data_IF_812598041430
#
_entry.id   IF_812598041430
#
_cell.length_a   1.000
_cell.length_b   1.000
_cell.length_c   1.000
_cell.angle_alpha   90.00
_cell.angle_beta   90.00
_cell.angle_gamma   90.00
#
_symmetry.space_group_name_H-M   'P 1'
#
loop_
_entity.id
_entity.type
_entity.pdbx_description
1 polymer ?
#
# COMPACT_ATOMS: atom_id res chain seq x y z
N UNK A 1 72.23 -25.61 19.08
CA UNK A 1 71.80 -25.19 17.34
C UNK A 1 70.59 -25.98 17.39
N UNK A 2 69.71 -24.88 17.16
CA UNK A 2 67.86 -25.44 17.27
C UNK A 2 67.64 -24.80 16.17
N UNK A 3 67.51 -25.79 14.89
CA UNK A 3 66.88 -25.39 13.54
C UNK A 3 65.89 -24.67 13.53
N UNK A 4 65.82 -23.81 13.30
CA UNK A 4 64.24 -23.03 13.11
C UNK A 4 63.45 -23.81 11.16
N UNK A 5 62.68 -24.43 11.77
CA UNK A 5 61.86 -24.59 10.50
C UNK A 5 61.00 -23.51 9.88
N UNK A 6 60.63 -22.50 8.82
CA UNK A 6 60.05 -21.87 8.14
C UNK A 6 58.36 -22.48 8.53
N UNK A 7 57.53 -22.16 8.95
CA UNK A 7 56.37 -22.86 8.95
C UNK A 7 55.50 -21.53 7.55
N UNK A 8 55.15 -22.75 6.56
CA UNK A 8 54.65 -22.34 5.41
C UNK A 8 53.28 -21.24 5.76
N UNK A 9 52.79 -20.03 4.61
CA UNK A 9 52.06 -19.50 4.76
C UNK A 9 50.73 -20.22 4.22
N UNK A 10 50.01 -19.83 5.74
CA UNK A 10 48.17 -20.34 5.26
C UNK A 10 47.75 -20.19 4.20
N UNK A 11 47.75 -20.90 3.22
CA UNK A 11 46.84 -20.51 1.82
C UNK A 11 45.77 -20.36 2.39
N UNK A 12 45.11 -19.28 2.51
CA UNK A 12 43.81 -18.78 2.74
C UNK A 12 43.14 -19.53 1.45
N UNK A 13 42.39 -20.19 1.58
CA UNK A 13 41.35 -20.43 0.36
C UNK A 13 40.56 -19.20 0.63
N UNK A 14 40.58 -18.44 -0.52
CA UNK A 14 39.67 -17.57 -1.11
C UNK A 14 39.16 -18.18 -2.01
N UNK A 15 37.99 -18.97 -1.25
CA UNK A 15 36.69 -19.66 -1.63
C UNK A 15 36.15 -18.36 -2.30
N UNK A 16 36.87 -18.12 -4.03
CA UNK A 16 36.06 -16.48 -4.57
C UNK A 16 34.66 -17.47 -4.59
N UNK A 17 33.43 -16.91 -3.79
CA UNK A 17 32.05 -16.99 -3.93
C UNK A 17 31.85 -16.73 -5.23
N UNK A 18 31.60 -16.72 -6.20
CA UNK A 18 31.29 -16.13 -7.49
C UNK A 18 30.04 -15.26 -7.07
N UNK A 19 29.95 -14.17 -7.24
CA UNK A 19 28.85 -13.51 -6.84
C UNK A 19 27.59 -13.65 -7.50
N UNK A 20 26.90 -14.41 -6.35
CA UNK A 20 25.42 -15.33 -6.78
C UNK A 20 24.56 -14.03 -8.22
N UNK A 21 24.42 -14.86 -9.42
CA UNK A 21 23.59 -13.74 -9.98
C UNK A 21 22.24 -13.22 -9.82
N UNK A 22 22.09 -13.55 -8.34
CA UNK A 22 20.60 -13.18 -7.61
C UNK A 22 21.28 -11.94 -6.73
N UNK A 23 22.23 -11.62 -7.10
CA UNK A 23 22.82 -10.23 -6.17
C UNK A 23 22.61 -9.03 -6.41
N UNK A 24 21.81 -8.95 -7.45
CA UNK A 24 21.69 -7.69 -8.61
C UNK A 24 19.96 -7.46 -8.62
N UNK A 25 19.15 -8.02 -7.89
CA UNK A 25 17.22 -8.07 -8.12
C UNK A 25 16.91 -8.00 -6.79
N UNK A 26 17.77 -7.80 -5.73
CA UNK A 26 16.83 -7.38 -4.27
C UNK A 26 16.53 -5.71 -4.45
N UNK A 27 17.22 -4.76 -5.08
CA UNK A 27 17.56 -3.66 -5.07
C UNK A 27 15.81 -3.17 -6.04
N UNK A 28 15.61 -4.24 -7.20
CA UNK A 28 14.81 -4.24 -8.30
C UNK A 28 13.57 -3.92 -8.28
N UNK A 29 13.58 -5.62 -7.33
CA UNK A 29 12.51 -6.10 -6.92
C UNK A 29 11.48 -5.11 -5.77
N UNK A 30 12.42 -4.28 -4.79
CA UNK A 30 11.54 -3.31 -4.12
C UNK A 30 10.67 -2.33 -5.07
N UNK A 31 11.99 -1.51 -5.89
CA UNK A 31 11.39 -0.35 -6.55
C UNK A 31 9.93 -1.13 -7.41
N UNK A 32 10.16 -1.95 -7.93
CA UNK A 32 9.12 -2.48 -8.52
C UNK A 32 7.74 -2.70 -7.90
N UNK A 33 7.75 -3.24 -6.42
CA UNK A 33 6.61 -2.98 -5.41
C UNK A 33 5.73 -1.95 -5.05
N UNK A 34 6.82 -0.62 -4.91
CA UNK A 34 7.18 0.57 -4.36
C UNK A 34 5.85 1.20 -5.51
N UNK A 35 6.49 0.68 -6.97
CA UNK A 35 5.85 1.70 -8.36
C UNK A 35 4.49 0.77 -8.05
N UNK A 36 4.18 -0.53 -8.04
CA UNK A 36 2.81 -1.13 -7.68
C UNK A 36 2.08 -0.31 -6.83
N UNK A 37 2.34 0.08 -5.74
CA UNK A 37 1.54 0.50 -4.47
C UNK A 37 1.40 1.71 -5.38
N UNK A 38 2.34 2.48 -5.77
CA UNK A 38 2.06 4.36 -6.37
C UNK A 38 1.14 3.72 -7.57
N UNK A 39 0.82 3.47 -7.95
CA UNK A 39 -0.11 3.37 -9.35
C UNK A 39 -1.82 2.72 -8.72
N UNK A 40 -1.68 1.98 -7.76
CA UNK A 40 -2.78 1.38 -6.88
C UNK A 40 -3.36 2.83 -6.17
N UNK A 41 -2.37 3.56 -5.70
CA UNK A 41 -2.71 5.01 -4.74
C UNK A 41 -3.69 5.77 -5.88
N UNK A 42 -2.59 5.97 -7.14
CA UNK A 42 -3.14 6.78 -8.56
C UNK A 42 -4.55 6.20 -8.66
N UNK A 43 -4.86 5.09 -9.23
CA UNK A 43 -6.06 4.45 -9.07
C UNK A 43 -7.16 4.60 -8.22
N UNK A 44 -6.33 4.38 -7.15
CA UNK A 44 -7.72 4.66 -5.46
C UNK A 44 -8.30 6.43 -5.76
N UNK A 45 -6.84 7.18 -5.78
CA UNK A 45 -7.05 8.78 -5.88
C UNK A 45 -8.34 9.06 -7.18
N UNK A 46 -7.85 8.56 -8.64
CA UNK A 46 -8.78 8.25 -9.84
C UNK A 46 -10.05 8.28 -9.59
N UNK A 47 -10.57 7.18 -9.10
CA UNK A 47 -11.58 7.01 -8.42
C UNK A 47 -12.29 7.72 -7.98
N UNK A 48 -11.98 8.81 -7.32
CA UNK A 48 -13.22 9.85 -6.74
C UNK A 48 -13.57 10.56 -7.69
N UNK A 49 -13.15 11.09 -8.65
CA UNK A 49 -13.59 11.50 -9.95
C UNK A 49 -14.86 10.18 -11.08
N UNK A 50 -14.23 9.17 -10.71
CA UNK A 50 -15.17 8.24 -11.50
C UNK A 50 -16.61 8.44 -11.20
N UNK A 51 -17.75 8.19 -11.52
CA UNK A 51 -18.91 7.79 -11.13
C UNK A 51 -19.55 6.57 -10.24
N UNK A 52 -19.48 6.92 -8.98
CA UNK A 52 -19.88 5.90 -7.75
C UNK A 52 -21.48 4.99 -7.62
N UNK A 53 -22.16 6.37 -8.24
CA UNK A 53 -23.68 5.77 -8.02
C UNK A 53 -24.25 6.82 -9.09
N UNK A 54 -25.18 6.00 -10.19
CA UNK A 54 -25.95 6.51 -11.41
C UNK A 54 -27.86 6.28 -10.82
N UNK A 55 -27.82 7.36 -11.22
CA UNK A 55 -29.81 7.92 -10.55
C UNK A 55 -30.85 7.06 -11.92
N UNK A 56 -31.97 6.63 -11.77
CA UNK A 56 -32.57 6.36 -12.98
C UNK A 56 -32.87 7.65 -13.90
N UNK A 57 -33.01 8.82 -13.45
CA UNK A 57 -32.92 9.84 -14.44
C UNK A 57 -31.82 10.20 -15.11
N UNK A 58 -30.43 8.96 -15.38
CA UNK A 58 -29.62 9.53 -15.89
C UNK A 58 -28.46 10.38 -15.51
N UNK A 59 -28.51 10.70 -14.08
CA UNK A 59 -27.49 11.50 -13.17
C UNK A 59 -26.57 10.69 -12.65
N UNK A 60 -25.11 11.35 -12.73
CA UNK A 60 -24.35 10.72 -12.28
C UNK A 60 -23.59 11.21 -11.14
N UNK A 61 -23.11 10.46 -9.49
CA UNK A 61 -22.83 10.74 -8.62
C UNK A 61 -20.94 10.29 -8.49
N UNK A 62 -20.19 11.26 -8.59
CA UNK A 62 -18.77 10.46 -7.86
C UNK A 62 -18.68 10.54 -6.79
N UNK A 63 -17.42 9.88 -6.22
CA UNK A 63 -17.31 9.89 -4.91
C UNK A 63 -17.14 11.49 -4.25
N UNK A 64 -16.23 12.51 -5.07
CA UNK A 64 -16.41 13.46 -4.28
C UNK A 64 -17.72 14.41 -3.95
N UNK A 65 -19.12 14.10 -5.16
CA UNK A 65 -20.27 14.71 -5.38
C UNK A 65 -21.22 13.75 -3.99
N UNK A 66 -20.50 12.77 -3.60
CA UNK A 66 -21.21 11.68 -2.24
C UNK A 66 -20.80 12.83 -1.46
N UNK A 67 -19.45 13.27 -0.96
CA UNK A 67 -18.80 14.21 0.06
C UNK A 67 -20.06 15.38 0.32
N UNK A 68 -20.23 16.01 -0.79
CA UNK A 68 -21.02 17.17 -0.79
C UNK A 68 -22.57 16.95 -0.16
N UNK A 69 -23.08 15.67 -0.38
CA UNK A 69 -24.47 15.33 -0.08
C UNK A 69 -24.22 14.68 1.13
N UNK A 70 -23.49 13.73 1.59
CA UNK A 70 -23.21 13.00 2.88
C UNK A 70 -21.93 13.57 3.65
N UNK A 71 -22.35 13.87 4.80
CA UNK A 71 -21.04 13.67 5.74
C UNK A 71 -20.12 12.59 5.80
N UNK A 72 -19.06 12.08 4.71
CA UNK A 72 -18.30 10.96 4.58
C UNK A 72 -17.82 11.00 6.07
N UNK A 73 -17.10 12.28 6.29
CA UNK A 73 -15.99 12.02 7.77
C UNK A 73 -16.62 11.91 9.02
N UNK A 74 -18.62 12.14 9.24
CA UNK A 74 -18.92 11.69 10.31
C UNK A 74 -19.50 10.16 10.19
N UNK A 75 -19.68 9.52 8.48
CA UNK A 75 -20.50 8.30 8.41
C UNK A 75 -19.03 7.59 8.13
N UNK A 76 -18.21 7.96 7.64
CA UNK A 76 -17.10 6.58 7.06
C UNK A 76 -15.47 7.35 7.33
N UNK A 77 -15.31 7.73 8.50
CA UNK A 77 -14.26 7.96 9.01
C UNK A 77 -12.67 7.49 9.34
N UNK A 78 -12.88 6.15 8.89
CA UNK A 78 -11.85 5.16 8.77
C UNK A 78 -11.73 5.06 7.30
N UNK A 79 -12.64 5.61 6.35
CA UNK A 79 -12.09 5.80 4.91
C UNK A 79 -11.16 6.87 4.38
N UNK A 80 -11.75 8.09 5.32
CA UNK A 80 -10.96 9.02 5.34
C UNK A 80 -9.46 9.45 5.44
N UNK A 81 -9.28 9.20 7.29
CA UNK A 81 -7.91 8.98 7.69
C UNK A 81 -7.35 8.01 7.18
N UNK A 82 -7.51 7.27 6.70
CA UNK A 82 -7.13 5.31 5.60
C UNK A 82 -6.50 5.97 5.01
N UNK A 83 -7.27 6.82 4.01
CA UNK A 83 -6.84 7.02 2.49
C UNK A 83 -5.60 8.24 2.81
N UNK A 84 -5.68 9.05 3.65
CA UNK A 84 -5.01 9.83 3.70
C UNK A 84 -3.45 9.19 4.47
N UNK A 85 -3.54 8.46 5.62
CA UNK A 85 -2.60 7.84 6.40
C UNK A 85 -2.12 6.82 5.46
N UNK A 86 -2.58 6.27 3.96
CA UNK A 86 -2.18 5.26 3.41
C UNK A 86 -1.32 6.21 2.07
N UNK A 87 -1.95 6.96 1.57
CA UNK A 87 -1.30 8.10 0.99
C UNK A 87 0.23 8.53 1.88
N UNK A 88 0.40 8.64 3.04
CA UNK A 88 1.76 9.52 3.63
C UNK A 88 2.65 8.25 3.48
N UNK A 89 2.19 6.80 3.89
CA UNK A 89 3.12 5.59 3.79
C UNK A 89 3.51 5.27 2.81
N UNK A 90 2.90 5.31 1.69
CA UNK A 90 3.03 4.88 0.21
C UNK A 90 4.18 5.96 -0.14
N UNK A 91 4.45 7.15 0.19
CA UNK A 91 5.19 8.10 -0.49
C UNK A 91 6.33 7.82 0.50
N UNK A 92 6.18 8.04 1.89
CA UNK A 92 6.88 7.11 2.79
C UNK A 92 8.43 5.95 2.26
N UNK A 93 7.03 5.16 1.71
CA UNK A 93 7.63 3.55 1.47
C UNK A 93 8.60 4.14 0.57
N UNK A 94 8.38 4.86 -0.98
CA UNK A 94 8.96 5.34 -1.44
C UNK A 94 10.40 5.66 -1.87
N UNK A 95 10.45 6.56 -0.82
CA UNK A 95 11.11 7.65 -0.58
C UNK A 95 12.58 6.69 0.29
N UNK A 96 12.23 6.59 1.45
CA UNK A 96 13.25 5.47 2.39
C UNK A 96 13.15 3.85 1.96
N UNK A 97 12.37 3.47 1.00
CA UNK A 97 12.76 2.06 1.24
C UNK A 97 13.25 1.41 2.49
N UNK A 98 11.74 1.28 3.39
CA UNK A 98 12.46 0.88 4.40
C UNK A 98 11.07 -0.40 4.93
N UNK A 99 11.47 -1.60 5.00
CA UNK A 99 10.48 -3.04 4.81
C UNK A 99 9.26 -2.67 5.80
N UNK A 100 9.56 -1.55 7.06
CA UNK A 100 8.63 -1.65 8.07
C UNK A 100 7.46 -0.68 7.70
N UNK A 101 7.94 0.31 6.45
CA UNK A 101 6.83 1.52 6.32
C UNK A 101 6.01 0.61 5.18
N UNK A 102 6.80 0.01 4.53
CA UNK A 102 5.83 -0.99 3.19
C UNK A 102 4.75 -1.81 4.42
N UNK A 103 4.82 -2.35 5.75
CA UNK A 103 4.49 -3.32 6.10
C UNK A 103 3.52 -2.61 6.36
N UNK A 104 3.19 -1.37 7.23
CA UNK A 104 2.64 -0.44 7.84
C UNK A 104 1.06 -0.20 6.27
N UNK A 105 2.04 0.61 5.42
CA UNK A 105 1.45 0.40 4.56
C UNK A 105 0.28 -0.49 3.78
N UNK A 106 0.81 -1.83 3.65
CA UNK A 106 -0.12 -2.64 3.57
C UNK A 106 -0.83 -3.07 4.64
N UNK A 107 -0.55 -3.17 5.83
CA UNK A 107 -1.77 -3.25 6.86
C UNK A 107 -3.06 -2.18 6.79
N UNK A 108 -2.61 -0.98 6.54
CA UNK A 108 -3.76 0.42 6.52
C UNK A 108 -4.46 -0.23 5.05
N UNK A 109 -3.91 0.02 4.00
CA UNK A 109 -4.27 -0.43 2.73
C UNK A 109 -5.37 -1.68 3.02
N UNK A 110 -5.16 -2.66 3.30
CA UNK A 110 -6.15 -3.65 4.04
C UNK A 110 -7.43 -3.36 4.62
N UNK A 111 -7.17 -2.59 6.13
CA UNK A 111 -8.11 -2.02 6.81
C UNK A 111 -8.82 -0.80 5.52
N UNK A 112 -8.27 0.04 5.10
CA UNK A 112 -9.17 0.83 4.20
C UNK A 112 -9.91 0.30 3.27
N UNK A 113 -9.38 -0.80 2.34
CA UNK A 113 -9.89 -1.89 1.64
C UNK A 113 -11.42 -2.69 2.52
N UNK A 114 -11.49 -2.56 3.76
CA UNK A 114 -12.16 -3.61 4.57
C UNK A 114 -13.30 -2.60 4.53
N UNK A 115 -13.23 -1.32 5.17
CA UNK A 115 -14.33 0.18 5.31
C UNK A 115 -14.69 0.64 3.86
N UNK A 116 -13.76 0.41 2.82
CA UNK A 116 -14.31 0.65 1.65
C UNK A 116 -15.83 -0.39 1.18
N UNK A 117 -15.43 -1.74 1.41
CA UNK A 117 -16.42 -2.34 1.16
C UNK A 117 -17.40 -2.42 1.87
N UNK A 118 -17.29 -2.46 3.28
CA UNK A 118 -18.50 -2.10 4.12
C UNK A 118 -19.16 -0.77 4.13
N UNK A 119 -18.47 -0.18 3.26
CA UNK A 119 -19.42 1.08 2.88
C UNK A 119 -20.02 1.31 1.65
N UNK A 120 -18.97 0.96 0.59
CA UNK A 120 -20.01 0.16 -0.94
C UNK A 120 -21.32 -1.27 -0.76
N UNK A 121 -21.23 -1.75 0.69
CA UNK A 121 -22.27 -2.84 0.97
C UNK A 121 -23.59 -1.90 1.35
N UNK A 122 -23.05 -1.10 2.17
CA UNK A 122 -24.07 -0.08 2.98
C UNK A 122 -24.79 0.92 1.47
N UNK A 123 -24.24 1.38 1.09
CA UNK A 123 -24.67 2.14 -0.29
C UNK A 123 -25.68 0.73 -0.93
N UNK A 124 -24.87 0.15 -1.33
CA UNK A 124 -25.86 -1.20 -2.31
C UNK A 124 -27.16 -1.27 -1.32
N UNK A 125 -27.18 -1.49 -0.32
CA UNK A 125 -27.99 -2.31 0.59
C UNK A 125 -29.38 -1.25 1.06
N UNK A 126 -29.16 0.01 1.05
CA UNK A 126 -29.77 1.35 1.71
C UNK A 126 -30.41 2.00 0.31
N UNK A 127 -30.21 1.94 -0.63
CA UNK A 127 -30.86 1.88 -2.02
C UNK A 127 -32.55 1.59 -1.99
N UNK A 128 -33.08 2.77 -1.40
CA UNK A 128 -34.92 2.73 -0.92
C UNK A 128 -35.45 2.40 0.27
N UNK A 129 -33.86 2.42 1.19
CA UNK A 129 -34.43 2.78 2.97
C UNK A 129 -34.39 4.09 3.36
N UNK A 130 -35.39 4.38 3.97
CA UNK A 130 -35.50 5.65 4.60
C UNK A 130 -34.32 5.92 5.54
N UNK A 131 -33.02 5.23 5.54
CA UNK A 131 -31.83 5.57 6.67
C UNK A 131 -31.48 7.06 6.72
N UNK A 132 -31.86 7.74 7.45
CA UNK A 132 -31.10 8.84 8.26
C UNK A 132 -30.02 9.36 7.56
N UNK A 133 -28.74 8.29 7.50
CA UNK A 133 -27.35 8.26 7.42
C UNK A 133 -27.17 8.73 6.05
N UNK A 134 -27.97 8.29 5.03
CA UNK A 134 -28.15 8.52 3.62
C UNK A 134 -28.91 9.00 3.01
N UNK A 135 -29.49 10.43 3.73
CA UNK A 135 -30.74 11.52 3.57
C UNK A 135 -30.09 12.08 2.31
N UNK A 136 -30.55 12.26 1.29
CA UNK A 136 -30.43 13.13 0.11
C UNK A 136 -29.82 12.09 -0.86
N UNK A 137 -29.38 10.98 -0.78
CA UNK A 137 -29.18 10.16 -1.90
C UNK A 137 -30.23 10.08 -2.60
N UNK A 138 -30.63 9.46 -3.94
CA UNK A 138 -31.56 9.07 -4.86
C UNK A 138 -31.86 8.00 -4.36
N UNK A 139 -33.26 7.35 -4.34
CA UNK A 139 -33.59 6.13 -3.35
C UNK A 139 -33.54 5.22 -4.70
N UNK A 140 -33.38 5.37 -5.82
CA UNK A 140 -33.38 4.53 -7.36
C UNK A 140 -31.85 4.48 -7.44
N UNK A 141 -31.16 5.36 -6.94
CA UNK A 141 -29.48 5.28 -7.04
C UNK A 141 -29.03 3.76 -7.11
N UNK A 142 -27.84 3.45 -8.43
CA UNK A 142 -27.60 1.76 -8.46
C UNK A 142 -25.33 2.23 -8.16
N UNK A 143 -24.97 1.21 -7.88
CA UNK A 143 -23.82 1.55 -7.57
C UNK A 143 -23.01 1.03 -9.01
N UNK A 144 -21.87 2.08 -9.40
CA UNK A 144 -21.27 2.20 -10.80
C UNK A 144 -20.07 1.54 -10.61
N UNK A 145 -18.88 1.61 -11.60
CA UNK A 145 -17.86 1.09 -11.35
C UNK A 145 -16.81 2.23 -10.58
N UNK A 146 -17.35 3.09 -10.22
CA UNK A 146 -16.13 4.06 -9.90
C UNK A 146 -15.68 2.97 -8.30
N UNK A 147 -16.49 2.44 -7.28
CA UNK A 147 -15.89 1.70 -6.28
C UNK A 147 -15.56 0.28 -6.57
N UNK A 148 -15.30 -0.27 -7.79
CA UNK A 148 -14.52 -0.95 -8.16
C UNK A 148 -13.18 -0.65 -8.41
N UNK A 149 -12.97 0.55 -9.15
CA UNK A 149 -11.32 0.68 -9.64
C UNK A 149 -11.02 1.35 -7.84
N UNK A 150 -11.59 1.59 -7.54
CA UNK A 150 -11.00 2.01 -5.76
C UNK A 150 -10.75 0.45 -5.05
N UNK A 151 -11.72 0.21 -4.80
CA UNK A 151 -11.24 -1.31 -4.51
C UNK A 151 -9.69 -1.83 -5.16
N UNK A 152 -9.97 -2.19 -6.56
CA UNK A 152 -8.60 -2.91 -7.14
C UNK A 152 -7.20 -1.76 -6.65
N UNK A 153 -7.31 -0.43 -6.66
CA UNK A 153 -6.65 0.78 -6.57
C UNK A 153 -5.82 -0.02 -5.17
N UNK A 154 -7.20 -0.20 -4.09
CA UNK A 154 -6.29 -0.52 -2.35
C UNK A 154 -5.52 -1.67 -2.57
N UNK A 155 -6.17 -2.77 -3.21
CA UNK A 155 -5.25 -4.39 -3.28
C UNK A 155 -4.45 -3.94 -4.04
N UNK A 156 -3.88 -3.18 -5.32
CA UNK A 156 -2.39 -2.71 -5.71
C UNK A 156 -1.64 -2.27 -5.18
N UNK A 157 -2.13 -1.29 -3.92
CA UNK A 157 -1.43 -0.99 -2.66
C UNK A 157 -0.73 -2.03 -1.90
N UNK A 158 -2.03 -2.30 -1.25
CA UNK A 158 -1.58 -3.79 -0.48
C UNK A 158 -0.78 -4.48 -1.16
N UNK A 159 -0.80 -5.15 -1.92
CA UNK A 159 0.13 -6.28 -2.96
C UNK A 159 1.35 -5.93 -3.03
N UNK A 160 1.84 -4.55 -3.61
CA UNK A 160 2.60 -3.85 -4.16
C UNK A 160 3.86 -3.25 -2.95
N UNK A 161 3.00 -3.12 -1.57
CA UNK A 161 3.72 -2.65 -0.34
C UNK A 161 3.95 -3.97 -0.04
N UNK A 162 3.56 -5.22 -0.02
CA UNK A 162 3.91 -6.57 0.87
C UNK A 162 5.10 -6.81 -0.18
N UNK A 163 4.67 -6.49 -1.48
CA UNK A 163 6.23 -6.99 -2.34
C UNK A 163 7.77 -6.44 -2.10
N UNK A 164 7.08 -4.79 -1.75
CA UNK A 164 8.33 -4.06 -1.51
C UNK A 164 8.90 -4.59 -0.23
N UNK A 165 8.22 -4.60 1.01
CA UNK A 165 8.46 -5.16 2.10
C UNK A 165 9.43 -6.39 2.20
N UNK A 166 9.02 -7.57 1.29
CA UNK A 166 9.32 -9.06 1.09
C UNK A 166 11.15 -9.10 0.57
N UNK A 167 11.10 -7.28 -0.49
CA UNK A 167 12.17 -7.40 -0.73
C UNK A 167 12.96 -6.68 -0.23
N UNK A 168 12.62 -6.18 0.57
CA UNK A 168 13.90 -4.89 1.32
C UNK A 168 14.62 -5.53 2.19
N UNK A 169 15.88 -5.16 1.78
CA UNK A 169 17.11 -5.48 2.61
C UNK A 169 17.11 -5.50 4.34
N UNK A 170 16.39 -4.32 4.53
CA UNK A 170 16.17 -4.01 5.87
C UNK A 170 15.24 -3.56 6.44
N UNK A 171 14.49 -4.45 7.14
CA UNK A 171 13.30 -4.28 8.32
C UNK A 171 13.40 -2.46 8.95
N UNK A 172 14.87 -2.34 9.43
CA UNK A 172 14.86 -1.00 10.31
C UNK A 172 15.87 -0.45 9.82
N UNK A 173 16.40 0.81 10.11
CA UNK A 173 17.38 1.24 9.80
C UNK A 173 18.58 1.34 10.74
N UNK A 174 19.47 0.50 10.23
CA UNK A 174 21.06 0.31 11.24
C UNK A 174 20.87 0.29 12.27
N UNK A 175 20.61 -0.99 12.95
CA UNK A 175 21.11 -1.68 14.16
C UNK A 175 22.05 -2.58 13.81
N UNK A 176 22.51 -2.30 12.66
CA UNK A 176 24.26 -3.11 12.01
C UNK A 176 25.04 -1.87 12.12
N UNK A 177 25.19 -0.92 11.94
CA UNK A 177 26.36 0.60 11.59
C UNK A 177 26.52 0.35 13.10
N UNK A 178 25.91 0.02 14.20
CA UNK A 178 26.64 0.15 15.93
C UNK A 178 27.65 -1.01 15.91
N UNK A 179 27.27 -2.27 15.50
CA UNK A 179 28.34 -3.20 15.47
C UNK A 179 29.75 -3.33 14.73
N UNK A 180 30.00 -2.73 13.65
CA UNK A 180 31.33 -2.39 13.33
C UNK A 180 32.39 -1.41 13.90
N UNK A 181 31.67 -0.73 14.81
CA UNK A 181 32.36 0.73 15.64
C UNK A 181 32.93 -0.16 16.87
N UNK A 182 32.40 -1.12 16.95
CA UNK A 182 33.23 -1.85 18.25
C UNK A 182 34.14 -3.06 18.34
N UNK A 183 34.61 -3.89 17.02
CA UNK A 183 35.38 -4.50 16.92
C UNK A 183 36.92 -3.61 16.41
#
# INVERSE_FOLDING_TARGET
MTAYTPRAPHREDRSATSPSPDGLIPHVRNRIGALIAVAGLGSALLSLYLPWLSAAGGGQITAIGITEIIDVRGVAPALFLGLVLMSFLVVVTTVTRLGAFAYASAIVALAVLAAHLAFVWTLGTSTGSADPILAGLPSDASVTFGPYVAALGFVLVAAGSVWAARAADYLFPDVEAGRHLRD
#
